data_IF_825292069717
#
_entry.id   IF_825292069717
#
_cell.length_a   1.000
_cell.length_b   1.000
_cell.length_c   1.000
_cell.angle_alpha   90.00
_cell.angle_beta   90.00
_cell.angle_gamma   90.00
#
_symmetry.space_group_name_H-M   'P 1'
#
loop_
_entity.id
_entity.type
_entity.pdbx_description
1 polymer ?
#
# COMPACT_ATOMS: atom_id res chain seq x y z
N UNK A 1 20.76 9.42 -16.74
CA UNK A 1 21.22 8.45 -16.54
C UNK A 1 20.25 7.14 -15.99
N UNK A 2 19.45 6.71 -16.77
CA UNK A 2 18.08 5.67 -16.68
C UNK A 2 18.27 4.14 -17.00
N UNK A 3 18.53 4.10 -16.08
CA UNK A 3 18.64 2.03 -15.73
C UNK A 3 18.34 1.63 -15.23
N UNK A 4 17.15 1.87 -14.52
CA UNK A 4 16.53 0.91 -13.70
C UNK A 4 15.38 -0.10 -14.31
N UNK A 5 14.97 0.28 -15.60
CA UNK A 5 13.75 -0.18 -15.92
C UNK A 5 13.81 -0.79 -17.57
N UNK A 6 14.79 -0.87 -18.31
CA UNK A 6 14.94 -1.38 -19.46
C UNK A 6 14.73 -2.85 -19.17
N UNK A 7 13.42 -3.34 -19.62
CA UNK A 7 13.47 -4.66 -19.73
C UNK A 7 12.36 -5.92 -18.68
N UNK A 8 11.55 -4.34 -17.34
CA UNK A 8 10.44 -4.97 -16.16
C UNK A 8 9.26 -4.63 -17.14
N UNK A 9 8.46 -5.84 -16.57
CA UNK A 9 7.31 -5.43 -16.22
C UNK A 9 6.56 -4.34 -15.94
N UNK A 10 5.31 -4.15 -16.22
CA UNK A 10 4.90 -2.51 -15.46
C UNK A 10 4.13 -3.24 -13.81
N UNK A 11 3.76 -4.61 -13.81
CA UNK A 11 4.04 -5.02 -12.48
C UNK A 11 4.97 -5.37 -11.40
N UNK A 12 5.87 -5.69 -12.07
CA UNK A 12 6.90 -5.95 -11.23
C UNK A 12 7.84 -4.14 -10.25
N UNK A 13 7.24 -3.61 -11.09
CA UNK A 13 7.22 -1.85 -10.78
C UNK A 13 6.48 -1.38 -9.52
N UNK A 14 5.37 -2.39 -9.05
CA UNK A 14 5.04 -2.20 -7.73
C UNK A 14 5.87 -2.89 -6.55
N UNK A 15 6.39 -3.85 -6.69
CA UNK A 15 7.27 -4.14 -5.62
C UNK A 15 8.18 -3.37 -4.64
N UNK A 16 8.23 -3.60 -3.76
CA UNK A 16 8.50 -2.37 -2.44
C UNK A 16 10.19 -2.47 -3.35
N UNK A 17 10.75 -2.99 -3.38
CA UNK A 17 12.38 -3.25 -3.77
C UNK A 17 12.91 -2.27 -5.47
N UNK A 18 11.24 -2.27 -6.13
CA UNK A 18 11.59 -1.49 -7.17
C UNK A 18 11.07 0.29 -7.17
N UNK A 19 10.24 0.13 -6.36
CA UNK A 19 9.00 1.58 -6.26
C UNK A 19 10.01 2.56 -5.90
N UNK A 20 10.21 1.92 -4.47
CA UNK A 20 10.63 3.04 -3.65
C UNK A 20 12.11 4.00 -4.08
N UNK A 21 12.81 3.05 -4.34
CA UNK A 21 14.21 3.73 -5.42
C UNK A 21 13.67 4.62 -6.67
N UNK A 22 12.60 4.16 -7.18
CA UNK A 22 12.09 5.03 -8.48
C UNK A 22 11.88 6.16 -8.27
N UNK A 23 10.55 6.16 -7.05
CA UNK A 23 10.06 7.60 -6.94
C UNK A 23 11.59 8.68 -5.78
N UNK A 24 12.21 8.40 -5.09
CA UNK A 24 13.10 8.88 -4.86
C UNK A 24 14.27 9.34 -5.81
N UNK A 25 14.68 8.44 -7.17
CA UNK A 25 15.04 9.15 -8.27
C UNK A 25 14.53 10.29 -8.89
N UNK A 26 13.21 10.24 -8.78
CA UNK A 26 12.12 10.74 -9.67
C UNK A 26 12.05 11.58 -8.48
N UNK A 27 12.51 12.00 -7.44
CA UNK A 27 12.36 13.16 -6.26
C UNK A 27 11.03 13.22 -6.15
N UNK A 28 10.47 12.50 -5.72
CA UNK A 28 9.24 12.65 -5.78
C UNK A 28 7.99 12.19 -4.40
N UNK A 29 8.98 11.11 -3.16
CA UNK A 29 9.60 10.58 -2.37
C UNK A 29 10.90 11.01 -1.81
N UNK A 30 10.56 11.58 -0.94
CA UNK A 30 11.59 12.33 0.40
C UNK A 30 11.96 10.95 1.34
N UNK A 31 13.01 10.72 2.00
CA UNK A 31 12.62 9.71 2.72
C UNK A 31 12.98 10.93 4.44
N UNK A 32 11.60 10.29 4.96
CA UNK A 32 11.29 11.02 6.30
C UNK A 32 10.21 12.19 5.84
N UNK A 33 9.86 12.17 4.31
CA UNK A 33 8.49 12.88 4.55
C UNK A 33 7.63 12.25 4.97
N UNK A 34 6.40 13.28 5.50
CA UNK A 34 5.18 13.00 6.64
C UNK A 34 4.09 13.45 5.31
N UNK A 35 3.52 11.93 4.04
CA UNK A 35 3.04 12.32 3.40
C UNK A 35 1.40 12.04 3.94
N UNK A 36 0.76 13.31 3.38
CA UNK A 36 -0.89 13.03 4.03
C UNK A 36 -1.42 11.83 2.96
N UNK A 37 -2.12 10.36 3.68
CA UNK A 37 -2.91 9.52 2.42
C UNK A 37 -4.46 10.55 2.29
N UNK A 38 -4.69 9.70 1.13
CA UNK A 38 -6.57 10.12 0.49
C UNK A 38 -7.48 10.13 2.16
N UNK A 39 -8.24 10.97 2.08
CA UNK A 39 -9.34 11.14 3.30
C UNK A 39 -9.68 9.49 3.29
N UNK A 40 -10.80 9.44 2.27
CA UNK A 40 -11.31 7.96 2.51
C UNK A 40 -10.53 6.68 2.76
N UNK A 41 -9.53 6.43 2.04
CA UNK A 41 -8.60 5.40 2.70
C UNK A 41 -8.33 5.93 4.15
N UNK A 42 -8.35 6.57 4.68
CA UNK A 42 -7.62 6.89 6.18
C UNK A 42 -8.61 6.52 6.89
N UNK A 43 -10.37 6.64 6.38
CA UNK A 43 -11.68 6.58 6.94
C UNK A 43 -11.71 4.68 7.36
N UNK A 44 -11.18 4.35 5.43
CA UNK A 44 -11.69 3.21 5.91
C UNK A 44 -10.61 2.10 6.65
N UNK A 45 -9.65 2.35 6.40
CA UNK A 45 -8.24 1.82 7.66
C UNK A 45 -8.32 2.17 8.63
N UNK A 46 -9.04 3.26 9.18
CA UNK A 46 -9.08 3.40 10.65
C UNK A 46 -10.10 2.63 11.10
N UNK A 47 -11.40 2.16 10.16
CA UNK A 47 -12.03 1.43 10.77
C UNK A 47 -12.06 0.16 10.94
N UNK A 48 -11.32 -0.54 10.08
CA UNK A 48 -10.36 -1.74 10.17
C UNK A 48 -9.28 -2.03 11.55
N UNK A 49 -8.50 -0.28 11.91
CA UNK A 49 -7.83 -0.84 13.04
C UNK A 49 -8.20 -0.67 14.50
N UNK A 50 -9.55 -0.57 14.26
CA UNK A 50 -10.62 0.06 15.71
C UNK A 50 -11.08 -1.03 15.64
N UNK A 51 -11.81 -2.14 15.00
CA UNK A 51 -12.05 -3.35 15.08
C UNK A 51 -10.78 -4.06 15.42
N UNK A 52 -10.12 -4.30 14.68
CA UNK A 52 -8.94 -5.27 15.45
C UNK A 52 -8.54 -4.47 17.12
N UNK A 53 -8.32 -2.84 17.37
CA UNK A 53 -8.30 -2.85 19.05
C UNK A 53 -9.63 -3.38 19.80
N UNK A 54 -11.08 -3.84 19.32
CA UNK A 54 -11.90 -3.96 19.87
C UNK A 54 -11.65 -5.48 20.22
N UNK A 55 -11.04 -6.46 18.99
CA UNK A 55 -10.93 -7.76 19.18
C UNK A 55 -9.98 -7.90 20.05
N UNK A 56 -8.56 -6.89 19.86
CA UNK A 56 -7.42 -6.83 21.21
C UNK A 56 -8.32 -7.02 22.65
N UNK A 57 -9.29 -6.75 22.69
CA UNK A 57 -10.12 -6.61 24.24
C UNK A 57 -10.62 -7.56 24.57
N UNK A 58 -11.85 -7.97 23.35
CA UNK A 58 -12.76 -8.82 23.65
C UNK A 58 -12.34 -9.98 22.45
N UNK A 59 -12.07 -11.24 22.56
CA UNK A 59 -11.23 -11.91 21.22
C UNK A 59 -13.00 -12.44 21.00
N UNK A 60 -12.91 -12.53 19.30
CA UNK A 60 -14.23 -13.32 18.60
C UNK A 60 -13.35 -13.84 17.23
N UNK A 61 -13.24 -15.08 17.30
CA UNK A 61 -12.84 -15.41 15.98
C UNK A 61 -13.72 -15.51 14.71
N UNK A 62 -14.59 -15.48 15.07
CA UNK A 62 -15.70 -15.36 13.85
C UNK A 62 -15.62 -13.91 13.29
N UNK A 63 -15.58 -12.78 13.85
CA UNK A 63 -14.74 -11.58 13.69
C UNK A 63 -13.78 -11.30 13.36
N UNK A 64 -12.75 -12.00 14.05
CA UNK A 64 -11.42 -12.02 13.48
C UNK A 64 -11.31 -12.45 11.93
N UNK A 65 -12.07 -13.27 11.49
CA UNK A 65 -12.04 -14.06 10.38
C UNK A 65 -12.65 -12.94 9.31
N UNK A 66 -13.61 -12.19 9.66
CA UNK A 66 -13.90 -10.75 8.76
C UNK A 66 -13.14 -10.00 8.83
N UNK A 67 -12.45 -9.59 9.78
CA UNK A 67 -11.49 -8.46 9.73
C UNK A 67 -10.14 -9.19 8.66
N UNK A 68 -10.00 -10.38 8.58
CA UNK A 68 -8.56 -11.26 7.59
C UNK A 68 -9.09 -10.59 6.48
N UNK A 69 -10.45 -10.92 5.75
CA UNK A 69 -11.31 -10.85 4.77
C UNK A 69 -11.15 -9.49 4.45
N UNK A 70 -11.43 -8.64 5.42
CA UNK A 70 -11.12 -7.01 4.61
C UNK A 70 -10.01 -6.49 3.81
N UNK A 71 -9.29 -7.13 5.43
CA UNK A 71 -8.03 -6.61 5.47
C UNK A 71 -7.28 -7.20 3.44
N UNK A 72 -7.79 -8.55 3.02
CA UNK A 72 -7.31 -8.72 1.98
C UNK A 72 -8.12 -7.93 0.69
N UNK A 73 -9.42 -7.57 0.81
CA UNK A 73 -9.97 -6.81 0.12
C UNK A 73 -9.35 -5.27 -0.12
N UNK A 74 -9.26 -4.78 0.77
CA UNK A 74 -8.28 -3.32 0.71
C UNK A 74 -7.04 -3.71 0.09
N UNK A 75 -6.44 -4.83 0.46
CA UNK A 75 -4.89 -5.06 -0.61
C UNK A 75 -4.97 -4.93 -1.71
N UNK A 76 -6.15 -6.15 -2.70
CA UNK A 76 -6.41 -6.10 -3.95
C UNK A 76 -7.22 -5.33 -4.23
N UNK A 77 -8.06 -4.51 -3.85
CA UNK A 77 -8.57 -2.79 -4.25
C UNK A 77 -7.17 -2.23 -4.51
N UNK A 78 -5.94 -1.54 -3.52
CA UNK A 78 -5.19 -0.78 -3.89
C UNK A 78 -4.19 -1.20 -4.95
N UNK A 79 -3.87 -2.84 -5.16
CA UNK A 79 -3.22 -3.36 -5.90
C UNK A 79 -3.58 -2.94 -7.35
N UNK A 80 -4.94 -3.34 -7.25
CA UNK A 80 -5.91 -3.02 -8.99
C UNK A 80 -5.65 -1.48 -9.32
N UNK A 81 -6.29 -0.36 -8.62
CA UNK A 81 -5.54 1.04 -8.44
C UNK A 81 -4.05 1.10 -9.18
N UNK A 82 -3.18 0.12 -8.42
CA UNK A 82 -2.35 0.84 -8.70
C UNK A 82 -1.27 0.05 -9.35
N UNK A 83 -1.94 -1.38 -10.60
CA UNK A 83 -1.86 -1.95 -11.56
C UNK A 83 -2.53 -0.73 -12.79
N UNK A 84 -3.82 -0.10 -12.21
CA UNK A 84 -4.25 0.63 -13.77
C UNK A 84 -3.27 1.92 -13.78
N UNK A 85 -2.67 2.64 -12.50
CA UNK A 85 -1.42 3.24 -13.05
C UNK A 85 -0.44 2.95 -13.22
N UNK A 86 0.01 1.98 -13.33
CA UNK A 86 1.35 1.18 -14.29
C UNK A 86 0.93 0.94 -15.44
N UNK A 87 -0.19 1.09 -15.93
CA UNK A 87 -0.27 0.18 -17.35
C UNK A 87 -0.06 1.23 -18.21
N UNK A 88 0.61 1.04 -19.30
CA UNK A 88 1.24 2.18 -20.33
C UNK A 88 2.31 3.56 -19.26
N UNK A 89 2.69 3.08 -18.16
CA UNK A 89 4.37 3.64 -17.67
C UNK A 89 4.86 3.59 -18.68
N UNK A 90 5.63 4.42 -19.03
CA UNK A 90 6.99 4.95 -19.83
C UNK A 90 8.05 5.54 -18.78
N UNK A 91 8.80 4.56 -18.73
CA UNK A 91 9.77 5.33 -17.65
C UNK A 91 11.21 6.27 -18.57
N UNK A 92 10.70 6.50 -19.75
CA UNK A 92 11.94 7.35 -20.68
C UNK A 92 11.31 8.86 -20.93
N UNK A 93 9.36 8.54 -19.97
CA UNK A 93 8.71 9.66 -20.04
C UNK A 93 7.86 9.73 -19.49
N UNK A 94 7.62 9.56 -17.89
CA UNK A 94 7.25 9.67 -16.53
C UNK A 94 6.33 10.70 -16.41
N UNK A 95 5.28 10.25 -16.66
CA UNK A 95 3.96 11.50 -16.28
C UNK A 95 4.06 11.46 -14.78
N UNK A 96 4.37 12.82 -14.70
CA UNK A 96 4.02 13.32 -13.24
C UNK A 96 2.56 12.61 -12.53
N UNK A 97 1.66 12.73 -13.35
CA UNK A 97 0.59 12.16 -12.62
C UNK A 97 0.57 10.54 -12.32
N UNK A 98 1.49 9.88 -12.96
CA UNK A 98 1.16 8.69 -12.89
C UNK A 98 2.40 8.68 -11.55
N UNK A 99 3.17 9.36 -11.73
CA UNK A 99 4.13 9.18 -10.51
C UNK A 99 3.72 9.96 -9.06
N UNK A 100 2.47 10.42 -9.11
CA UNK A 100 1.86 10.70 -8.02
C UNK A 100 0.95 9.71 -6.92
N UNK A 101 0.29 8.95 -8.33
CA UNK A 101 -0.57 8.06 -8.12
C UNK A 101 0.29 6.59 -7.24
N UNK A 102 1.82 6.47 -7.72
CA UNK A 102 2.29 5.76 -7.21
C UNK A 102 2.83 5.96 -5.65
N UNK A 103 3.46 7.22 -5.63
CA UNK A 103 3.65 7.62 -4.09
C UNK A 103 2.77 7.36 -3.91
N UNK A 104 0.97 7.84 -3.82
CA UNK A 104 -0.27 7.41 -2.89
C UNK A 104 -0.06 5.92 -2.39
N UNK A 105 0.38 5.18 -3.57
CA UNK A 105 0.20 3.87 -3.64
C UNK A 105 1.13 3.22 -2.54
N UNK A 106 2.83 3.52 -2.62
CA UNK A 106 3.39 3.24 -2.18
C UNK A 106 3.35 3.59 -0.30
N UNK A 107 2.84 5.18 -0.10
CA UNK A 107 1.96 5.07 1.58
C UNK A 107 0.72 4.29 1.44
N UNK A 108 -0.11 4.21 0.73
CA UNK A 108 -1.26 3.18 1.26
C UNK A 108 -0.58 1.93 1.38
N UNK A 109 0.31 0.95 0.41
CA UNK A 109 0.72 0.22 1.20
C UNK A 109 1.73 0.43 2.40
N UNK A 110 2.54 0.74 2.87
CA UNK A 110 2.84 1.11 4.04
C UNK A 110 2.02 1.23 5.42
N UNK A 111 0.98 2.00 5.32
CA UNK A 111 -0.34 1.77 6.18
C UNK A 111 -0.61 0.48 6.74
N UNK A 112 -1.15 -0.24 5.36
CA UNK A 112 -1.67 -1.75 4.98
C UNK A 112 -0.86 -2.76 5.88
N UNK A 113 0.34 -2.38 5.69
CA UNK A 113 1.47 -3.14 6.21
C UNK A 113 1.42 -3.18 7.91
N UNK A 114 1.05 -2.22 8.49
CA UNK A 114 1.31 -1.94 9.91
C UNK A 114 0.30 -2.88 10.74
N UNK A 115 -1.09 -2.56 9.67
CA UNK A 115 -2.71 -3.27 10.10
C UNK A 115 -2.08 -4.93 10.11
N UNK A 116 -1.67 -5.20 9.18
CA UNK A 116 -1.72 -6.83 8.90
C UNK A 116 -0.42 -7.74 9.81
N UNK A 117 0.82 -6.06 9.95
CA UNK A 117 1.55 -6.68 11.03
C UNK A 117 0.61 -7.10 12.42
N UNK A 118 -0.16 -5.93 12.93
CA UNK A 118 -0.83 -5.91 13.63
C UNK A 118 -1.54 -7.29 14.03
N UNK A 119 -2.87 -7.54 12.87
CA UNK A 119 -3.56 -8.15 12.68
C UNK A 119 -2.60 -10.17 12.92
N UNK A 120 -1.45 -9.96 12.45
CA UNK A 120 -0.50 -11.50 12.58
C UNK A 120 0.02 -11.43 14.11
N UNK A 121 0.32 -10.40 14.39
CA UNK A 121 0.48 -10.47 15.89
C UNK A 121 -0.53 -10.95 16.72
N UNK A 122 -1.64 -10.49 16.38
CA UNK A 122 -3.38 -11.27 17.45
C UNK A 122 -3.34 -12.44 17.07
N UNK A 123 -3.62 -12.72 15.51
CA UNK A 123 -3.57 -14.23 15.14
C UNK A 123 -2.34 -14.92 16.10
N UNK A 124 -0.80 -14.86 16.59
CA UNK A 124 -0.14 -15.26 16.99
C UNK A 124 -0.57 -15.49 18.24
N UNK A 125 -1.09 -14.99 19.28
CA UNK A 125 -1.04 -14.84 20.56
C UNK A 125 -2.70 -15.59 21.03
N UNK A 126 -3.40 -15.71 20.00
CA UNK A 126 -4.72 -16.28 19.96
C UNK A 126 -4.87 -17.48 19.47
#
# INVERSE_FOLDING_TARGET
>A
MVYFCSGMNNLELLEEERLLPMLEEAGIVVSGENFQLPEIFLMEMTAISDHLTELESDPDEKVFGILKTAVVAAEEEMLEEAAEAVNGYDPTNADAAVLEKLKIFYFKRKFLLQIKERVSIFASRN
#
